data_IF_751815506674
#
_entry.id   IF_751815506674
#
_cell.length_a   1.000
_cell.length_b   1.000
_cell.length_c   1.000
_cell.angle_alpha   90.00
_cell.angle_beta   90.00
_cell.angle_gamma   90.00
#
_symmetry.space_group_name_H-M   'P 1'
#
loop_
_entity.id
_entity.type
_entity.pdbx_description
1 polymer ?
#
# COMPACT_ATOMS: atom_id res chain seq x y z
N UNK A 1 -21.09 -7.77 -16.88
CA UNK A 1 -20.30 -8.14 -16.23
C UNK A 1 -19.92 -6.44 -15.78
N UNK A 2 -20.34 -6.05 -14.36
CA UNK A 2 -20.03 -5.06 -13.67
C UNK A 2 -18.68 -3.97 -13.70
N UNK A 3 -17.39 -4.92 -13.67
CA UNK A 3 -16.08 -4.26 -13.91
C UNK A 3 -15.81 -4.14 -14.99
N UNK A 4 -15.46 -3.15 -15.83
CA UNK A 4 -15.15 -2.44 -16.85
C UNK A 4 -13.81 -3.36 -17.23
N UNK A 5 -13.32 -4.05 -18.73
CA UNK A 5 -12.51 -5.13 -18.88
C UNK A 5 -11.16 -4.52 -18.06
N UNK A 6 -10.47 -3.45 -18.25
CA UNK A 6 -9.28 -3.36 -17.62
C UNK A 6 -9.29 -3.04 -15.94
N UNK A 7 -10.64 -2.93 -15.61
CA UNK A 7 -10.51 -3.61 -13.71
C UNK A 7 -10.47 -4.69 -13.57
N UNK A 8 -11.03 -5.73 -14.45
CA UNK A 8 -11.16 -7.09 -14.18
C UNK A 8 -9.23 -7.47 -14.40
N UNK A 9 -8.86 -7.39 -15.65
CA UNK A 9 -7.31 -7.88 -16.46
C UNK A 9 -6.45 -7.20 -15.41
N UNK A 10 -6.01 -6.16 -14.77
CA UNK A 10 -4.84 -5.40 -14.40
C UNK A 10 -4.69 -5.35 -13.37
N UNK A 11 -5.93 -5.80 -12.66
CA UNK A 11 -5.01 -6.04 -10.70
C UNK A 11 -4.77 -7.57 -11.07
N UNK A 12 -5.35 -8.49 -12.08
CA UNK A 12 -4.74 -9.96 -12.28
C UNK A 12 -3.04 -10.08 -12.68
N UNK A 13 -2.97 -9.28 -13.70
CA UNK A 13 -1.47 -9.31 -14.02
C UNK A 13 -0.67 -8.80 -12.98
N UNK A 14 -1.15 -7.37 -12.55
CA UNK A 14 -0.39 -6.94 -11.69
C UNK A 14 -0.05 -7.24 -10.11
N UNK A 15 -0.94 -8.43 -9.68
CA UNK A 15 -0.84 -9.66 -8.53
C UNK A 15 0.11 -10.72 -9.22
N UNK A 16 -0.25 -11.31 -10.31
CA UNK A 16 0.75 -12.12 -11.05
C UNK A 16 2.04 -11.49 -10.79
N UNK A 17 2.47 -10.34 -11.25
CA UNK A 17 3.64 -9.63 -11.27
C UNK A 17 4.58 -9.24 -9.78
N UNK A 18 3.54 -9.22 -8.78
CA UNK A 18 3.68 -8.53 -7.35
C UNK A 18 4.41 -10.03 -7.40
N UNK A 19 4.18 -11.17 -7.28
CA UNK A 19 4.48 -12.92 -7.08
C UNK A 19 6.07 -13.11 -7.55
N UNK A 20 6.20 -12.44 -8.75
CA UNK A 20 7.71 -12.56 -9.41
C UNK A 20 8.38 -11.43 -8.81
N UNK A 21 7.82 -10.15 -9.00
CA UNK A 21 8.85 -8.92 -8.18
C UNK A 21 9.36 -8.92 -6.49
N UNK A 22 8.21 -9.28 -5.82
CA UNK A 22 8.68 -9.21 -4.70
C UNK A 22 9.72 -10.58 -4.04
N UNK A 23 9.45 -11.75 -4.54
CA UNK A 23 10.43 -12.46 -4.06
C UNK A 23 11.76 -12.63 -5.03
N UNK A 24 12.46 -11.85 -6.28
CA UNK A 24 13.23 -11.55 -6.37
C UNK A 24 13.49 -10.29 -5.96
N UNK A 25 13.20 -9.33 -5.51
CA UNK A 25 13.61 -8.21 -4.31
C UNK A 25 13.77 -9.25 -2.77
N UNK A 26 13.20 -9.73 -2.12
CA UNK A 26 13.31 -10.17 -0.90
C UNK A 26 15.06 -11.20 -1.29
N UNK A 27 14.98 -12.05 -2.63
CA UNK A 27 16.04 -12.84 -2.80
C UNK A 27 17.61 -11.68 -2.70
N UNK A 28 17.50 -10.64 -3.90
CA UNK A 28 18.46 -9.50 -3.39
C UNK A 28 18.31 -9.06 -2.28
N UNK A 29 17.67 -8.80 -1.26
CA UNK A 29 18.34 -8.27 0.46
C UNK A 29 18.60 -9.47 0.90
N UNK A 30 18.12 -10.44 0.80
CA UNK A 30 18.74 -11.63 2.08
C UNK A 30 20.25 -12.21 1.81
N UNK A 31 20.10 -12.28 0.25
CA UNK A 31 21.34 -12.65 -0.20
C UNK A 31 22.51 -11.89 0.10
N UNK A 32 22.70 -10.43 0.46
CA UNK A 32 23.47 -9.34 0.12
C UNK A 32 24.44 -9.06 1.55
N UNK A 33 25.84 -9.81 1.68
CA UNK A 33 26.40 -9.19 3.18
C UNK A 33 26.82 -7.87 3.46
N UNK A 34 27.20 -7.47 2.10
CA UNK A 34 27.79 -6.25 2.00
C UNK A 34 26.55 -4.64 1.68
N UNK A 35 25.68 -5.43 2.08
CA UNK A 35 24.33 -4.18 2.26
C UNK A 35 24.54 -4.18 3.55
N UNK A 36 24.97 -2.87 3.95
CA UNK A 36 25.03 -2.84 5.42
C UNK A 36 23.77 -1.97 6.11
N UNK A 37 22.20 -2.20 5.50
CA UNK A 37 20.78 -2.10 5.62
C UNK A 37 20.62 -2.90 7.22
N UNK A 38 21.88 -3.16 8.13
CA UNK A 38 21.12 -3.69 9.58
C UNK A 38 19.54 -4.45 9.51
N UNK A 39 19.08 -4.08 10.58
CA UNK A 39 17.45 -4.36 10.83
C UNK A 39 16.56 -4.01 9.83
N UNK A 40 17.02 -2.93 8.69
CA UNK A 40 16.09 -2.40 8.09
C UNK A 40 15.41 -3.56 6.78
N UNK A 41 16.63 -4.11 6.79
CA UNK A 41 16.41 -5.79 5.75
C UNK A 41 15.11 -6.43 5.98
N UNK A 42 14.69 -6.66 7.34
CA UNK A 42 13.21 -7.18 7.62
C UNK A 42 11.94 -6.50 7.68
N UNK A 43 12.28 -5.48 7.72
CA UNK A 43 11.27 -4.15 7.29
C UNK A 43 10.79 -4.49 5.84
N UNK A 44 11.75 -4.20 4.99
CA UNK A 44 11.52 -3.98 3.77
C UNK A 44 10.78 -5.31 3.37
N UNK A 45 11.61 -6.48 3.84
CA UNK A 45 11.18 -7.98 3.45
C UNK A 45 9.57 -8.23 3.88
N UNK A 46 9.30 -7.50 5.32
CA UNK A 46 7.72 -7.60 5.89
C UNK A 46 7.10 -6.88 4.41
N UNK A 47 7.73 -5.54 4.14
CA UNK A 47 6.84 -5.37 3.38
C UNK A 47 6.44 -5.53 2.09
N UNK A 48 7.57 -6.19 1.17
CA UNK A 48 7.33 -6.97 0.12
C UNK A 48 6.41 -8.54 0.61
N UNK A 49 6.45 -8.96 1.60
CA UNK A 49 4.96 -10.24 1.95
C UNK A 49 3.95 -9.13 1.77
N UNK A 50 3.61 -8.06 2.48
CA UNK A 50 2.58 -7.43 2.82
C UNK A 50 1.99 -6.95 1.23
N UNK A 51 2.95 -6.94 0.42
CA UNK A 51 2.24 -6.39 -1.16
C UNK A 51 1.87 -8.07 -2.07
N UNK A 52 2.43 -8.37 -1.89
CA UNK A 52 1.90 -10.11 -2.28
C UNK A 52 0.64 -10.22 -1.46
N UNK A 53 0.37 -10.45 0.07
CA UNK A 53 -0.81 -10.34 0.22
C UNK A 53 -2.11 -9.97 -0.11
N UNK A 54 -1.73 -8.28 -0.37
CA UNK A 54 -2.44 -7.52 -0.96
C UNK A 54 -2.60 -7.51 -2.31
N UNK A 55 -1.91 -8.16 -3.14
CA UNK A 55 -2.33 -8.53 -4.84
C UNK A 55 -3.24 -9.95 -4.69
N UNK A 56 -2.89 -10.37 -3.60
CA UNK A 56 -3.60 -11.94 -3.88
C UNK A 56 -5.14 -11.45 -3.36
N UNK A 57 -5.76 -10.53 -2.11
CA UNK A 57 -6.93 -10.35 -2.17
C UNK A 57 -7.37 -9.52 -2.91
N UNK A 58 -6.90 -8.35 -3.67
CA UNK A 58 -7.26 -7.20 -4.76
C UNK A 58 -7.75 -8.50 -6.22
N UNK A 59 -6.83 -9.61 -6.11
CA UNK A 59 -7.62 -10.48 -7.20
C UNK A 59 -8.22 -11.78 -7.03
N UNK A 60 -8.85 -11.76 -5.48
CA UNK A 60 -10.03 -12.42 -5.22
C UNK A 60 -11.15 -11.67 -4.92
N UNK A 61 -11.12 -10.41 -4.17
CA UNK A 61 -12.44 -9.44 -4.15
C UNK A 61 -12.23 -8.27 -5.51
N UNK A 62 -13.29 -8.10 -6.35
CA UNK A 62 -12.87 -7.34 -7.06
C UNK A 62 -13.70 -5.91 -6.49
N UNK A 63 -13.01 -5.04 -6.37
CA UNK A 63 -14.00 -3.56 -5.66
C UNK A 63 -14.34 -3.00 -6.66
N UNK A 64 -15.94 -2.85 -6.79
CA UNK A 64 -16.61 -1.77 -7.24
C UNK A 64 -17.04 -0.43 -6.79
N UNK A 65 -17.53 0.66 -7.52
CA UNK A 65 -17.77 2.37 -6.95
C UNK A 65 -18.86 2.77 -7.70
N UNK A 66 -19.50 2.91 -6.69
CA UNK A 66 -20.95 3.61 -7.49
C UNK A 66 -20.97 5.43 -6.52
N UNK A 67 -21.20 6.31 -6.90
CA UNK A 67 -21.81 6.97 -6.40
C UNK A 67 -23.38 7.97 -6.99
N UNK A 68 -23.94 8.26 -6.07
CA UNK A 68 -25.36 8.78 -6.39
C UNK A 68 -26.21 9.88 -5.45
N UNK A 69 -25.78 10.76 -5.67
CA UNK A 69 -26.40 12.11 -5.17
C UNK A 69 -25.60 11.96 -4.34
N UNK A 70 -25.77 12.47 -2.74
CA UNK A 70 -25.39 12.46 -1.78
C UNK A 70 -24.92 11.29 -0.93
N UNK A 71 -24.85 10.15 -1.65
CA UNK A 71 -23.91 9.07 -1.69
C UNK A 71 -22.94 8.58 -2.21
N UNK A 72 -21.74 8.29 -1.69
CA UNK A 72 -20.67 6.98 -2.05
C UNK A 72 -20.78 6.01 -1.70
N UNK A 73 -20.69 4.90 -2.76
CA UNK A 73 -20.58 3.51 -2.56
C UNK A 73 -19.33 2.83 -3.04
N UNK A 74 -19.17 1.78 -1.94
CA UNK A 74 -18.06 0.85 -2.64
C UNK A 74 -18.80 -0.65 -2.40
N UNK A 75 -18.86 -1.40 -3.44
CA UNK A 75 -19.24 -2.74 -3.35
C UNK A 75 -18.25 -3.96 -3.16
N UNK A 76 -18.13 -4.86 -3.06
CA UNK A 76 -17.69 -6.29 -3.06
C UNK A 76 -16.20 -4.91 -2.37
N UNK A 77 -16.30 -4.99 -1.17
CA UNK A 77 -15.12 -4.50 -0.50
C UNK A 77 -14.76 -5.65 0.69
N UNK A 78 -13.20 -5.73 1.16
CA UNK A 78 -12.98 -6.55 1.87
C UNK A 78 -11.18 -5.06 1.87
N UNK A 79 -11.75 -3.81 2.67
CA UNK A 79 -10.22 -3.39 2.06
C UNK A 79 -9.70 -2.56 2.82
N UNK A 80 -9.69 -3.55 4.29
CA UNK A 80 -8.78 -3.57 5.13
C UNK A 80 -6.98 -3.13 4.90
N UNK A 81 -6.59 -4.21 3.48
CA UNK A 81 -5.39 -4.14 2.85
C UNK A 81 -4.41 -2.40 2.65
N UNK A 82 -5.71 -1.88 2.30
CA UNK A 82 -5.13 -0.15 1.69
C UNK A 82 -4.38 0.44 3.14
N UNK A 83 -5.25 0.11 4.21
CA UNK A 83 -4.79 1.19 5.79
C UNK A 83 -3.00 0.45 6.23
N UNK A 84 -3.09 -0.97 5.80
CA UNK A 84 -1.81 -1.63 6.50
C UNK A 84 -0.54 -0.93 5.26
N UNK A 85 -1.04 -0.93 4.01
CA UNK A 85 -0.06 -0.13 3.57
C UNK A 85 0.89 1.49 4.39
N UNK A 86 -0.49 2.16 4.40
CA UNK A 86 0.26 3.23 5.28
C UNK A 86 0.85 2.84 7.11
N UNK A 87 0.49 2.07 7.65
CA UNK A 87 0.90 1.90 8.71
C UNK A 87 2.52 0.94 8.91
N UNK A 88 2.80 0.29 7.59
CA UNK A 88 3.87 -0.38 6.69
C UNK A 88 4.92 1.12 6.98
N UNK A 89 4.51 1.89 6.00
CA UNK A 89 5.13 3.26 5.84
C UNK A 89 5.57 3.87 7.15
N UNK A 90 4.19 4.51 7.90
CA UNK A 90 4.86 4.99 9.34
C UNK A 90 5.86 3.92 9.86
N UNK A 91 6.28 2.42 9.97
CA UNK A 91 7.00 2.04 10.99
C UNK A 91 8.90 2.29 10.21
N UNK A 92 8.45 2.62 8.58
CA UNK A 92 9.73 2.66 7.71
C UNK A 92 10.17 4.27 8.35
N UNK A 93 8.95 4.88 8.19
CA UNK A 93 9.47 6.71 8.76
C UNK A 93 10.27 6.59 9.98
N UNK A 94 9.54 6.19 11.00
CA UNK A 94 9.91 5.64 12.06
C UNK A 94 11.52 5.36 12.83
N UNK A 95 10.91 4.14 11.99
CA UNK A 95 12.49 3.16 12.08
C UNK A 95 13.61 4.30 11.87
N UNK A 96 13.52 4.75 10.51
CA UNK A 96 15.02 5.91 9.61
C UNK A 96 15.11 6.97 10.48
N UNK A 97 14.12 7.80 11.27
CA UNK A 97 14.20 8.68 12.29
C UNK A 97 14.94 8.15 13.41
N UNK A 98 15.00 7.22 13.95
CA UNK A 98 15.32 6.57 15.38
C UNK A 98 16.66 5.94 15.12
N UNK A 99 17.13 5.35 13.75
CA UNK A 99 18.49 5.15 13.14
C UNK A 99 19.15 5.87 12.86
N UNK A 100 18.51 7.49 12.41
CA UNK A 100 19.35 8.41 12.46
C UNK A 100 19.53 9.44 14.00
N UNK A 101 18.99 9.06 15.10
CA UNK A 101 19.16 9.48 16.28
C UNK A 101 19.97 8.77 16.99
N UNK A 102 20.44 7.83 16.76
CA UNK A 102 21.10 6.97 17.20
C UNK A 102 20.68 6.24 18.82
N UNK A 103 19.34 6.23 18.34
CA UNK A 103 18.42 5.49 19.60
C UNK A 103 19.08 4.34 19.93
N UNK A 104 19.55 4.12 21.18
CA UNK A 104 19.91 3.08 21.77
C UNK A 104 19.14 1.64 21.70
N UNK A 105 17.74 2.25 22.25
CA UNK A 105 16.29 1.33 21.58
C UNK A 105 16.69 0.56 20.57
N UNK A 106 16.73 0.84 19.56
CA UNK A 106 16.47 0.65 17.93
C UNK A 106 17.26 -0.19 17.93
N UNK A 107 18.89 0.13 18.24
CA UNK A 107 19.86 -0.64 18.22
C UNK A 107 19.76 -1.93 18.51
N UNK A 108 19.74 -2.29 20.03
CA UNK A 108 19.06 -3.19 20.54
C UNK A 108 18.23 -4.03 20.53
N UNK A 109 16.66 -3.45 20.69
CA UNK A 109 15.76 -3.87 20.92
C UNK A 109 14.81 -3.77 19.79
N UNK A 110 15.44 -3.30 18.46
CA UNK A 110 14.27 -3.48 17.20
C UNK A 110 13.76 -5.13 16.46
N UNK A 111 14.41 -5.66 16.86
CA UNK A 111 14.42 -6.94 16.66
C UNK A 111 14.59 -7.89 17.70
N UNK A 112 13.37 -8.93 18.31
CA UNK A 112 12.44 -9.15 17.23
C UNK A 112 11.21 -7.95 17.73
N UNK A 113 11.53 -6.97 18.88
CA UNK A 113 10.05 -6.67 19.52
C UNK A 113 9.54 -5.51 18.47
N UNK A 114 10.53 -4.30 17.99
CA UNK A 114 10.44 -3.52 17.08
C UNK A 114 9.81 -4.17 15.64
N UNK A 115 9.95 -5.26 15.01
CA UNK A 115 9.25 -6.22 14.25
C UNK A 115 7.80 -6.69 14.68
N UNK A 116 7.96 -6.70 15.87
CA UNK A 116 6.48 -7.24 16.53
C UNK A 116 5.45 -6.30 16.47
N UNK A 117 6.32 -5.45 17.13
CA UNK A 117 5.00 -3.38 17.22
C UNK A 117 4.62 -3.45 15.99
N UNK A 118 5.38 -3.35 14.67
CA UNK A 118 5.38 -2.84 13.48
C UNK A 118 3.91 -3.69 12.54
N UNK A 119 4.02 -5.11 13.08
CA UNK A 119 2.67 -6.61 12.67
C UNK A 119 1.41 -5.59 13.41
N UNK A 120 1.38 -5.50 15.38
CA UNK A 120 0.55 -5.10 15.81
C UNK A 120 0.04 -3.99 15.33
N UNK A 121 1.00 -2.98 15.16
CA UNK A 121 0.33 -1.38 14.61
C UNK A 121 -0.27 -1.86 13.54
N UNK A 122 -0.17 -2.40 12.51
CA UNK A 122 -0.79 -2.95 11.56
C UNK A 122 -2.25 -3.27 11.32
N UNK A 123 -2.32 -4.17 12.32
CA UNK A 123 -3.29 -5.43 12.31
C UNK A 123 -4.34 -3.97 12.92
N UNK A 124 -4.07 -3.39 14.15
CA UNK A 124 -4.79 -2.40 14.82
C UNK A 124 -5.48 -0.80 13.79
N UNK A 125 -4.65 -0.78 12.59
CA UNK A 125 -4.60 0.02 11.24
C UNK A 125 -5.86 -0.71 10.83
N UNK A 126 -6.03 -2.00 10.20
CA UNK A 126 -6.68 -2.73 9.51
C UNK A 126 -7.84 -2.60 10.40
N UNK A 127 -7.85 -3.05 11.73
CA UNK A 127 -8.86 -3.16 12.56
C UNK A 127 -10.34 -1.93 12.79
N UNK A 128 -9.35 -0.71 12.94
CA UNK A 128 -9.68 0.60 12.96
C UNK A 128 -10.38 1.02 11.37
N UNK A 129 -9.94 0.44 10.38
CA UNK A 129 -10.69 0.73 8.94
C UNK A 129 -11.76 -0.14 9.29
N UNK A 130 -11.81 -1.39 9.36
CA UNK A 130 -12.83 -2.57 9.16
C UNK A 130 -14.40 -2.25 10.23
N UNK A 131 -13.80 -1.75 11.70
CA UNK A 131 -14.62 -1.14 12.90
C UNK A 131 -15.30 -0.06 12.33
N UNK A 132 -14.38 0.87 10.72
CA UNK A 132 -15.57 2.00 10.79
C UNK A 132 -16.20 1.88 9.93
N UNK A 133 -16.18 0.64 8.77
CA UNK A 133 -17.04 0.65 7.58
C UNK A 133 -17.93 -0.66 8.09
N UNK A 134 -17.90 -1.22 9.30
CA UNK A 134 -19.27 -2.30 10.15
C UNK A 134 -20.04 -0.74 10.66
N UNK A 135 -18.99 -0.10 11.49
CA UNK A 135 -20.22 0.74 12.59
C UNK A 135 -20.55 1.46 11.78
N UNK A 136 -20.01 2.35 10.71
CA UNK A 136 -20.20 3.87 9.80
C UNK A 136 -21.10 3.37 8.92
N UNK A 137 -20.58 3.00 8.06
CA UNK A 137 -20.70 2.48 6.68
C UNK A 137 -21.50 1.44 5.95
N UNK A 138 -21.65 0.89 7.15
CA UNK A 138 -22.54 -0.48 6.60
C UNK A 138 -23.96 -0.14 5.86
N UNK A 139 -23.75 -1.04 4.64
CA UNK A 139 -24.41 -0.29 4.03
C UNK A 139 -25.96 -1.21 3.88
N UNK A 140 -27.12 -0.74 5.04
CA UNK A 140 -28.33 -1.15 5.33
C UNK A 140 -29.46 -1.02 4.62
N UNK A 141 -30.67 -1.41 4.52
CA UNK A 141 -31.54 -1.80 3.89
C UNK A 141 -32.01 -0.26 3.50
N UNK A 142 -31.62 0.86 4.35
CA UNK A 142 -32.41 2.07 3.87
C UNK A 142 -31.40 2.60 2.63
N UNK A 143 -30.09 3.02 3.07
CA UNK A 143 -28.92 3.55 2.35
C UNK A 143 -29.00 2.57 0.81
N UNK A 144 -29.43 1.20 0.83
CA UNK A 144 -29.22 0.19 -0.26
C UNK A 144 -30.41 0.93 -1.00
N UNK A 145 -31.68 0.69 -0.54
CA UNK A 145 -32.71 1.61 -1.01
C UNK A 145 -32.64 2.98 -1.71
N UNK A 146 -31.92 3.57 -1.40
CA UNK A 146 -31.74 5.09 -1.81
C UNK A 146 -30.51 5.12 -3.13
N UNK A 147 -29.88 4.08 -3.12
CA UNK A 147 -29.31 3.67 -4.42
C UNK A 147 -29.24 2.85 -5.71
N UNK A 148 -30.64 2.06 -5.64
CA UNK A 148 -31.47 1.03 -5.63
C UNK A 148 -31.35 1.37 -7.28
N UNK A 149 -32.57 2.56 -7.46
CA UNK A 149 -32.64 2.82 -8.92
C UNK A 149 -31.76 2.84 -10.05
N UNK A 150 -30.69 3.66 -8.80
CA UNK A 150 -29.34 4.11 -10.12
C UNK A 150 -28.09 3.59 -10.55
N UNK A 151 -28.46 2.07 -9.45
CA UNK A 151 -27.68 0.57 -9.21
C UNK A 151 -27.95 -0.25 -10.24
N UNK A 152 -29.28 0.04 -10.36
CA UNK A 152 -29.99 -1.08 -11.37
C UNK A 152 -29.88 -0.66 -12.89
N UNK A 153 -29.78 0.86 -13.40
CA UNK A 153 -29.54 1.46 -13.90
C UNK A 153 -28.42 1.31 -14.94
N UNK A 154 -27.19 1.33 -14.11
CA UNK A 154 -25.91 1.19 -14.36
C UNK A 154 -25.18 0.09 -14.74
N UNK A 155 -25.57 -1.02 -13.44
CA UNK A 155 -25.24 -2.32 -13.65
C UNK A 155 -26.33 -3.45 -13.52
N UNK A 156 -27.50 -3.23 -14.55
CA UNK A 156 -28.71 -4.08 -14.29
C UNK A 156 -28.50 -4.92 -13.17
N UNK A 157 -28.54 -4.55 -12.08
CA UNK A 157 -28.10 -5.61 -10.72
C UNK A 157 -28.86 -4.69 -10.11
N UNK A 158 -29.36 -5.69 -8.32
CA UNK A 158 -29.91 -5.28 -7.29
C UNK A 158 -28.92 -4.63 -6.23
N UNK A 159 -29.07 -3.79 -5.72
CA UNK A 159 -28.22 -2.98 -4.56
C UNK A 159 -27.75 -4.21 -3.73
N UNK A 160 -28.93 -5.15 -3.63
CA UNK A 160 -29.53 -5.33 -1.91
C UNK A 160 -28.90 -6.78 -2.10
N UNK A 161 -28.26 -7.46 -3.47
CA UNK A 161 -27.58 -8.65 -3.36
C UNK A 161 -25.93 -8.68 -3.28
N UNK A 162 -25.40 -7.17 -2.98
CA UNK A 162 -23.71 -7.19 -2.72
C UNK A 162 -23.70 -6.80 -1.05
N UNK A 163 -22.43 -6.97 -0.85
CA UNK A 163 -22.03 -6.06 0.85
C UNK A 163 -21.52 -4.74 -0.01
N UNK A 164 -22.37 -3.90 0.68
CA UNK A 164 -22.05 -2.51 0.33
C UNK A 164 -21.34 -1.82 1.68
N UNK A 165 -20.18 -0.58 1.48
CA UNK A 165 -19.78 0.55 2.54
C UNK A 165 -20.63 1.49 2.23
N UNK A 166 -21.76 2.44 2.20
CA UNK A 166 -22.21 3.23 1.70
C UNK A 166 -21.86 4.31 2.58
N UNK A 167 -21.54 5.58 2.50
CA UNK A 167 -21.66 7.12 3.25
C UNK A 167 -23.11 7.76 2.56
N UNK A 168 -24.10 7.88 3.03
CA UNK A 168 -24.91 8.89 2.87
C UNK A 168 -25.33 10.19 3.61
N UNK A 169 -24.65 11.64 2.80
CA UNK A 169 -24.82 12.86 3.35
C UNK A 169 -26.13 13.31 4.06
N UNK A 170 -27.00 12.71 2.90
CA UNK A 170 -28.55 14.02 3.06
C UNK A 170 -29.08 12.96 2.41
N UNK A 171 -31.01 13.31 2.82
CA UNK A 171 -31.97 12.80 2.21
C UNK A 171 -32.22 11.64 2.78
N UNK A 172 -31.32 10.91 3.73
CA UNK A 172 -31.58 9.71 4.52
C UNK A 172 -31.88 10.24 5.98
N UNK A 173 -32.34 9.03 6.43
CA UNK A 173 -32.66 9.25 8.14
C UNK A 173 -31.83 10.26 9.08
N UNK A 174 -32.06 10.56 10.10
CA UNK A 174 -30.84 10.95 10.71
C UNK A 174 -29.87 10.39 11.31
N UNK A 175 -30.04 9.14 11.67
CA UNK A 175 -29.24 7.95 11.96
C UNK A 175 -28.44 7.94 10.78
N UNK A 176 -28.66 7.55 9.72
CA UNK A 176 -28.03 6.93 8.72
C UNK A 176 -26.96 8.15 8.20
N UNK A 177 -27.22 9.19 8.39
CA UNK A 177 -26.64 10.21 8.06
C UNK A 177 -25.85 10.89 9.06
N UNK A 178 -25.71 10.93 10.37
CA UNK A 178 -25.18 11.09 11.21
C UNK A 178 -24.48 9.87 11.20
N UNK A 179 -24.46 8.86 11.24
CA UNK A 179 -23.25 7.84 11.30
C UNK A 179 -22.50 7.93 9.31
N UNK A 180 -23.07 8.31 9.07
CA UNK A 180 -21.93 8.63 7.48
C UNK A 180 -21.16 9.70 7.85
N UNK A 181 -21.53 11.12 8.71
CA UNK A 181 -20.93 11.41 8.77
C UNK A 181 -19.33 11.68 9.75
N UNK A 182 -19.89 10.73 10.85
CA UNK A 182 -19.06 10.33 12.22
C UNK A 182 -17.95 9.56 10.94
N UNK A 183 -18.40 8.41 10.48
CA UNK A 183 -17.46 7.00 10.20
C UNK A 183 -16.54 8.89 9.26
N UNK A 184 -16.69 9.22 8.13
CA UNK A 184 -16.13 10.42 7.44
C UNK A 184 -15.23 11.07 8.18
N UNK A 185 -15.84 11.60 9.37
CA UNK A 185 -14.72 12.55 10.13
C UNK A 185 -13.51 11.63 10.75
N UNK A 186 -13.49 10.23 11.14
CA UNK A 186 -12.96 9.29 11.46
C UNK A 186 -11.74 9.16 10.50
N UNK A 187 -12.00 8.69 9.64
CA UNK A 187 -11.75 7.77 8.60
C UNK A 187 -10.34 9.02 7.81
N UNK A 188 -11.10 10.52 7.50
CA UNK A 188 -10.20 11.90 7.24
C UNK A 188 -9.51 12.52 8.57
N UNK A 189 -9.52 12.54 9.86
CA UNK A 189 -9.08 12.42 10.85
C UNK A 189 -7.58 11.13 10.74
N UNK A 190 -7.83 9.90 10.51
CA UNK A 190 -6.90 8.74 10.51
C UNK A 190 -5.76 9.28 9.31
N UNK A 191 -6.74 9.57 8.08
CA UNK A 191 -5.51 9.87 7.01
C UNK A 191 -4.49 11.30 6.93
N UNK A 192 -5.58 12.37 7.97
CA UNK A 192 -4.35 13.50 8.07
C UNK A 192 -3.19 13.21 9.13
N UNK A 193 -4.09 12.04 10.30
CA UNK A 193 -2.66 11.63 11.24
C UNK A 193 -1.30 11.29 10.14
N UNK A 194 -1.81 10.15 9.24
CA UNK A 194 -0.75 9.74 8.56
C UNK A 194 0.06 10.55 7.77
N UNK A 195 -0.86 11.63 7.29
CA UNK A 195 -0.03 12.82 6.26
C UNK A 195 0.95 13.53 6.76
N UNK A 196 0.79 14.17 7.82
CA UNK A 196 1.10 14.75 9.20
C UNK A 196 2.57 13.77 9.84
N UNK A 197 2.05 12.70 10.34
CA UNK A 197 3.64 11.58 10.39
C UNK A 197 4.38 11.83 9.38
N UNK A 198 3.90 11.21 8.31
CA UNK A 198 5.06 11.31 6.54
C UNK A 198 5.77 13.32 7.00
N UNK A 199 5.29 13.69 7.01
CA UNK A 199 5.68 15.25 6.75
C UNK A 199 6.39 15.73 8.48
N UNK A 200 5.99 15.36 9.43
CA UNK A 200 7.06 15.94 10.46
C UNK A 200 8.41 14.67 10.58
N UNK A 201 8.06 13.56 10.48
CA UNK A 201 9.14 12.87 10.30
C UNK A 201 10.35 12.83 9.24
N UNK A 202 9.51 13.15 7.58
CA UNK A 202 10.16 13.51 6.59
C UNK A 202 11.51 14.29 7.35
N UNK A 203 10.61 15.65 7.55
CA UNK A 203 11.01 16.99 7.98
C UNK A 203 12.61 16.95 9.11
N UNK A 204 12.15 16.12 10.26
CA UNK A 204 13.38 15.85 11.18
C UNK A 204 14.63 14.89 10.46
N UNK A 205 13.70 13.83 9.76
CA UNK A 205 14.89 12.81 8.87
C UNK A 205 16.04 13.96 7.61
N UNK A 206 15.20 15.03 7.36
CA UNK A 206 16.17 15.89 6.61
C UNK A 206 16.93 16.30 7.55
N UNK A 207 16.37 17.53 8.25
CA UNK A 207 17.52 18.38 9.37
C UNK A 207 18.51 17.25 10.03
N UNK A 208 18.27 16.06 10.11
CA UNK A 208 19.49 15.67 10.43
C UNK A 208 20.16 14.65 9.65
N UNK A 209 20.16 14.45 8.70
CA UNK A 209 20.56 14.24 7.59
C UNK A 209 21.87 15.85 6.82
N UNK A 210 20.89 16.86 7.03
CA UNK A 210 21.50 17.71 6.60
C UNK A 210 22.53 17.76 7.72
N UNK A 211 22.78 18.06 9.06
CA UNK A 211 22.90 18.01 10.13
C UNK A 211 24.83 17.70 10.29
N UNK A 212 24.68 16.66 9.21
CA UNK A 212 25.94 15.39 9.22
C UNK A 212 26.85 15.04 10.42
N UNK A 213 26.04 15.02 11.74
CA UNK A 213 26.75 14.49 13.27
C UNK A 213 27.34 13.32 12.82
N UNK A 214 28.87 13.16 12.73
CA UNK A 214 29.70 12.08 13.35
C UNK A 214 29.32 10.65 12.33
N UNK A 215 28.09 11.06 11.04
CA UNK A 215 28.00 9.55 10.60
C UNK A 215 28.96 9.79 8.94
N UNK A 216 29.55 9.13 8.74
CA UNK A 216 30.69 8.86 7.80
C UNK A 216 29.86 9.22 6.21
N UNK A 217 30.81 9.43 5.26
CA UNK A 217 29.96 9.87 3.98
C UNK A 217 29.50 8.84 3.18
N UNK A 218 30.10 7.60 3.26
CA UNK A 218 29.80 6.63 2.46
C UNK A 218 27.71 5.93 3.74
N UNK A 219 28.14 6.01 4.86
CA UNK A 219 26.43 5.87 5.47
C UNK A 219 25.85 6.93 5.29
N UNK A 220 25.99 7.97 5.24
CA UNK A 220 25.04 9.38 4.93
C UNK A 220 24.35 9.07 3.76
N UNK A 221 25.34 8.72 2.60
CA UNK A 221 25.19 8.87 1.33
C UNK A 221 24.25 7.38 0.88
N UNK A 222 24.16 6.40 1.88
CA UNK A 222 22.69 5.27 1.77
C UNK A 222 21.93 5.63 2.55
N UNK A 223 21.78 6.59 3.58
CA UNK A 223 20.97 6.95 4.45
C UNK A 223 19.68 7.95 3.46
N UNK A 224 20.56 8.68 2.61
CA UNK A 224 19.72 9.45 1.67
C UNK A 224 18.90 8.88 0.35
N UNK A 225 19.77 7.62 0.12
CA UNK A 225 19.04 6.70 -1.31
C UNK A 225 18.13 6.05 -0.51
N UNK A 226 17.78 5.32 0.88
CA UNK A 226 17.02 5.06 1.25
C UNK A 226 16.02 5.96 1.75
N UNK A 227 16.01 6.87 2.42
CA UNK A 227 15.02 7.87 2.09
C UNK A 227 14.68 8.78 0.85
N UNK A 228 15.27 8.93 0.47
CA UNK A 228 14.32 9.44 -1.23
C UNK A 228 13.55 7.87 -1.57
N UNK A 229 14.08 6.66 -2.10
CA UNK A 229 13.07 5.68 -2.08
C UNK A 229 12.02 5.71 -1.05
N UNK A 230 12.29 5.86 0.18
CA UNK A 230 11.34 6.07 1.06
C UNK A 230 10.06 7.16 0.12
N UNK A 231 10.06 7.94 0.07
CA UNK A 231 9.82 9.63 -0.02
C UNK A 231 9.04 8.77 -1.67
N UNK A 232 9.83 7.97 -2.48
CA UNK A 232 9.15 7.90 -3.99
C UNK A 232 7.52 6.83 -3.02
N UNK A 233 8.23 5.78 -2.53
CA UNK A 233 7.17 4.99 -1.30
C UNK A 233 6.01 5.05 -1.32
N UNK A 234 6.16 6.45 -0.76
CA UNK A 234 4.95 7.06 0.38
C UNK A 234 4.28 8.23 -0.42
N UNK A 235 4.87 8.99 -1.41
CA UNK A 235 3.80 9.55 -2.64
C UNK A 235 3.38 9.06 -3.53
N UNK A 236 4.25 7.30 -3.92
CA UNK A 236 2.63 6.41 -5.24
C UNK A 236 1.27 6.61 -4.38
N UNK A 237 1.20 5.93 -2.84
CA UNK A 237 0.16 5.51 -2.33
C UNK A 237 -1.01 7.23 -1.71
N UNK A 238 -0.03 8.06 -1.37
CA UNK A 238 -1.25 9.19 -1.55
C UNK A 238 -1.46 9.42 -2.82
N UNK A 239 -1.08 9.70 -3.72
CA UNK A 239 -1.32 10.39 -5.25
C UNK A 239 -2.47 9.37 -5.88
N UNK A 240 -2.36 8.08 -5.50
CA UNK A 240 -2.62 6.87 -6.28
C UNK A 240 -3.97 6.44 -5.79
N UNK A 241 -3.82 6.21 -4.24
CA UNK A 241 -4.99 6.17 -3.37
C UNK A 241 -5.68 6.79 -2.19
N UNK A 242 -4.56 8.09 -1.21
CA UNK A 242 -5.54 8.36 -0.79
C UNK A 242 -6.25 9.81 -0.87
N UNK A 243 -5.51 10.58 -2.17
CA UNK A 243 -5.89 11.87 -3.01
C UNK A 243 -7.47 11.35 -3.92
N UNK A 244 -7.29 10.44 -4.55
CA UNK A 244 -8.66 9.82 -4.78
C UNK A 244 -9.99 9.37 -3.74
N UNK A 245 -9.55 8.67 -2.83
CA UNK A 245 -10.45 8.51 -2.20
C UNK A 245 -11.16 9.91 -1.17
N UNK A 246 -9.82 10.81 -1.01
CA UNK A 246 -10.90 12.26 -0.42
C UNK A 246 -11.61 12.89 -1.33
N UNK A 247 -10.93 12.46 -2.68
CA UNK A 247 -12.46 13.23 -3.48
C UNK A 247 -13.61 12.60 -3.67
N UNK A 248 -13.85 11.50 -3.32
CA UNK A 248 -14.79 10.24 -3.77
C UNK A 248 -15.70 10.39 -2.56
N UNK A 249 -14.95 10.64 -1.14
CA UNK A 249 -15.75 10.86 0.28
C UNK A 249 -16.51 11.85 0.27
N UNK A 250 -16.16 13.02 0.10
CA UNK A 250 -16.15 14.72 -0.17
C UNK A 250 -16.85 14.63 -1.33
N UNK A 251 -16.74 14.33 -2.10
CA UNK A 251 -17.64 14.63 -3.82
C UNK A 251 -19.22 14.13 -3.47
N UNK A 252 -19.87 13.42 -2.85
CA UNK A 252 -21.19 13.30 -3.28
C UNK A 252 -21.69 14.63 -1.98
N UNK A 253 -21.27 14.97 -1.12
CA UNK A 253 -21.22 16.24 0.08
C UNK A 253 -21.54 17.53 -0.80
N UNK A 254 -21.30 17.89 -2.42
CA UNK A 254 -20.86 18.67 -3.44
C UNK A 254 -22.15 18.60 -4.45
N UNK A 255 -22.57 17.02 -4.26
CA UNK A 255 -22.87 16.55 -5.71
C UNK A 255 -22.02 16.46 -6.90
N UNK A 256 -20.93 16.39 -6.58
CA UNK A 256 -20.02 16.03 -6.94
C UNK A 256 -19.85 14.41 -7.33
N UNK A 257 -19.53 14.02 -9.18
CA UNK A 257 -19.68 13.37 -9.61
C UNK A 257 -17.66 12.44 -9.81
N UNK A 258 -17.58 11.61 -9.07
CA UNK A 258 -15.29 11.38 -9.42
C UNK A 258 -15.79 10.01 -9.67
N UNK A 259 -16.33 9.13 -9.95
CA UNK A 259 -16.10 8.18 -9.67
C UNK A 259 -14.95 7.78 -10.93
N UNK A 260 -15.07 8.31 -11.96
CA UNK A 260 -14.16 8.11 -13.09
C UNK A 260 -12.08 8.07 -12.17
N UNK A 261 -12.58 9.22 -11.47
CA UNK A 261 -11.41 9.30 -10.72
C UNK A 261 -11.16 8.10 -9.80
N UNK A 262 -12.12 7.41 -8.88
CA UNK A 262 -11.84 6.19 -8.05
C UNK A 262 -11.13 5.39 -8.69
N UNK A 263 -12.29 4.65 -9.91
CA UNK A 263 -11.79 3.97 -11.01
C UNK A 263 -10.60 3.53 -11.67
N UNK A 264 -10.15 4.57 -11.57
CA UNK A 264 -8.70 5.12 -11.94
C UNK A 264 -7.32 5.08 -11.05
N UNK A 265 -7.80 5.25 -9.89
CA UNK A 265 -7.35 5.31 -9.01
C UNK A 265 -7.00 3.59 -7.98
N UNK A 266 -8.14 2.69 -7.96
CA UNK A 266 -8.50 1.36 -7.33
C UNK A 266 -7.42 0.64 -8.68
N UNK A 267 -7.51 1.00 -9.50
CA UNK A 267 -6.38 0.33 -10.71
C UNK A 267 -5.07 0.74 -10.42
N UNK A 268 -4.72 2.22 -10.17
CA UNK A 268 -3.36 2.38 -10.02
C UNK A 268 -3.07 1.86 -8.62
N UNK A 269 -4.05 1.59 -7.99
CA UNK A 269 -3.50 0.86 -6.35
C UNK A 269 -3.54 -0.37 -6.58
N UNK A 270 -3.71 -1.00 -7.11
CA UNK A 270 -3.45 -2.57 -7.95
C UNK A 270 -2.12 -2.82 -8.16
N UNK A 271 -2.04 -1.66 -9.17
CA UNK A 271 -0.10 -1.70 -9.86
C UNK A 271 1.02 -1.60 -8.77
N UNK A 272 0.40 -0.72 -7.11
CA UNK A 272 1.29 -0.61 -6.80
C UNK A 272 2.21 -1.67 -6.07
N UNK A 273 1.63 -2.65 -5.32
CA UNK A 273 2.80 -3.66 -4.91
C UNK A 273 3.45 -4.35 -5.55
N UNK A 274 3.38 -4.44 -7.36
CA UNK A 274 4.39 -4.93 -8.23
C UNK A 274 5.30 -3.86 -8.29
N UNK A 275 5.26 -3.16 -8.55
CA UNK A 275 6.39 -1.40 -8.93
C UNK A 275 6.38 -1.19 -7.59
N UNK A 276 6.48 -1.55 -6.21
CA UNK A 276 6.91 -1.08 -5.54
C UNK A 276 8.51 -1.74 -5.09
N UNK A 277 8.72 -3.28 -5.49
CA UNK A 277 9.36 -3.33 -4.98
C UNK A 277 10.98 -3.18 -6.49
N UNK A 278 10.23 -3.07 -7.54
CA UNK A 278 10.81 -1.95 -8.30
C UNK A 278 11.81 -1.28 -8.58
N UNK A 279 10.57 -0.30 -7.80
CA UNK A 279 11.15 1.33 -7.19
C UNK A 279 12.60 1.41 -6.67
N UNK A 280 12.06 0.77 -5.07
CA UNK A 280 13.32 0.50 -4.65
C UNK A 280 14.88 -0.37 -5.14
N UNK A 281 14.67 -1.36 -6.02
CA UNK A 281 15.91 -1.84 -6.99
C UNK A 281 16.21 -0.43 -7.61
N UNK A 282 15.51 0.42 -8.55
CA UNK A 282 15.75 1.22 -9.37
C UNK A 282 16.81 2.47 -8.41
N UNK A 283 16.32 2.94 -6.94
CA UNK A 283 16.46 3.89 -6.27
C UNK A 283 17.53 3.41 -5.40
N UNK A 284 17.69 1.88 -5.08
CA UNK A 284 19.20 1.79 -4.45
C UNK A 284 20.14 0.95 -5.27
N UNK A 285 21.20 1.80 -5.66
CA UNK A 285 22.69 1.59 -6.80
C UNK A 285 23.16 -0.20 -6.40
N UNK A 286 22.98 -0.37 -4.70
CA UNK A 286 23.59 -1.52 -4.84
C UNK A 286 23.08 -2.69 -5.06
N UNK A 287 21.06 -2.64 -4.94
CA UNK A 287 20.31 -3.95 -5.53
C UNK A 287 20.40 -3.95 -7.03
N UNK A 288 20.60 -2.44 -7.80
CA UNK A 288 20.57 -2.41 -8.90
C UNK A 288 22.00 -3.10 -9.72
N UNK A 289 23.10 -3.27 -9.03
CA UNK A 289 24.52 -3.40 -9.45
C UNK A 289 24.07 -5.30 -9.65
N UNK A 290 23.27 -5.31 -8.25
CA UNK A 290 23.32 -7.03 -7.90
C UNK A 290 22.48 -7.56 -9.19
N UNK A 291 21.68 -7.05 -8.96
CA UNK A 291 20.69 -7.30 -10.56
C UNK A 291 21.29 -7.93 -11.58
N UNK A 292 22.26 -6.93 -11.88
CA UNK A 292 22.96 -6.91 -13.09
C UNK A 292 23.49 -8.03 -13.22
N UNK A 293 24.81 -8.64 -12.11
CA UNK A 293 25.52 -9.63 -11.90
C UNK A 293 24.43 -10.74 -11.73
N UNK A 294 23.54 -10.73 -11.07
CA UNK A 294 22.55 -12.19 -10.80
C UNK A 294 22.40 -12.79 -12.38
N UNK A 295 21.82 -11.48 -13.27
CA UNK A 295 21.69 -11.90 -14.73
C UNK A 295 22.80 -12.37 -15.18
N UNK A 296 24.30 -11.64 -14.99
CA UNK A 296 25.47 -12.26 -16.36
C UNK A 296 25.53 -14.02 -15.69
N UNK A 297 25.38 -14.25 -14.13
CA UNK A 297 26.02 -15.39 -13.67
C UNK A 297 25.12 -16.44 -13.75
N UNK A 298 23.69 -16.16 -14.25
CA UNK A 298 22.89 -17.00 -14.68
C UNK A 298 22.75 -17.50 -16.19
N UNK A 299 22.99 -16.27 -17.06
CA UNK A 299 24.04 -16.67 -18.43
C UNK A 299 25.00 -17.61 -18.48
N UNK A 300 25.96 -17.11 -17.47
CA UNK A 300 26.96 -18.12 -17.80
C UNK A 300 26.66 -19.69 -17.48
N UNK A 301 25.86 -19.99 -16.64
CA UNK A 301 25.41 -21.14 -16.22
C UNK A 301 24.97 -22.37 -17.01
N UNK A 302 23.77 -21.65 -18.12
CA UNK A 302 23.18 -21.63 -19.20
C UNK A 302 23.73 -22.40 -20.47
N UNK A 303 25.36 -21.12 -20.36
CA UNK A 303 25.75 -21.56 -21.53
C UNK A 303 26.84 -22.71 -21.75
N UNK A 304 27.14 -23.08 -20.72
CA UNK A 304 28.04 -24.45 -20.49
C UNK A 304 27.59 -26.00 -21.05
N UNK A 305 28.29 -26.19 -22.44
CA UNK A 305 27.56 -27.25 -22.76
C UNK A 305 27.56 -28.61 -22.15
N UNK A 306 26.80 -29.80 -22.09
CA UNK A 306 27.13 -30.66 -20.88
C UNK A 306 28.47 -31.13 -21.65
N UNK A 307 29.67 -31.37 -20.78
CA UNK A 307 30.95 -31.98 -21.18
C UNK A 307 30.61 -33.58 -20.77
N UNK A 308 30.26 -34.06 -22.31
CA UNK A 308 30.60 -35.19 -22.71
C UNK A 308 31.87 -35.93 -23.12
N UNK A 309 32.23 -36.41 -21.79
CA UNK A 309 33.79 -36.89 -21.72
C UNK A 309 34.01 -37.91 -20.65
N UNK A 310 33.56 -38.60 -20.14
CA UNK A 310 34.33 -39.71 -19.76
C UNK A 310 34.41 -41.02 -20.96
N UNK A 311 35.14 -41.77 -21.12
CA UNK A 311 35.48 -42.95 -21.68
C UNK A 311 36.76 -42.94 -21.48
N UNK A 312 36.88 -44.19 -20.45
CA UNK A 312 38.24 -44.93 -20.56
C UNK A 312 39.30 -44.85 -20.56
N UNK A 313 39.44 -45.30 -19.35
CA UNK A 313 40.56 -46.28 -18.97
C UNK A 313 40.47 -47.41 -17.47
#
# INVERSE_FOLDING_TARGET
>A
MFINYPHYLIPKLCGAMSFLFNPIFIYLLLSDKKLHLGSYRHLLVSFSIFNMLSSFYDGLVPMGVHDHRYAFVIFVSECGFITVTYAILHAHFIYRYLVLNRSMLIQKYFMPYGLILTFVYCFLHMMLWTAVCEFFFYGDLERKTYIYDSFKELYNLKSYDFNMVIALYWEGSNEAVIRSWIGVVVVSASSTYSIGLFFVLGHKIMKNLKAHVNISVKTLRLQQQLFKALTVQTLIPICVSLMPCMAVWFGPVFLLDFRAIYLAATIAASVFPCIDPVAIIIFLPCLRKRLYLARTLGISSTTAPPNSSFKIT
#
